data_IF_294449119531
#
_entry.id   IF_294449119531
#
_cell.length_a   1.000
_cell.length_b   1.000
_cell.length_c   1.000
_cell.angle_alpha   90.00
_cell.angle_beta   90.00
_cell.angle_gamma   90.00
#
_symmetry.space_group_name_H-M   'P 1'
#
loop_
_entity.id
_entity.type
_entity.pdbx_description
1 polymer ?
#
# COMPACT_ATOMS: atom_id res chain seq x y z
N UNK A 1 -25.43 -13.01 -3.15
CA UNK A 1 -23.44 -12.60 -2.66
C UNK A 1 -22.61 -11.97 -3.95
N UNK A 2 -22.22 -11.05 -3.95
CA UNK A 2 -21.44 -10.63 -5.10
C UNK A 2 -20.05 -10.76 -4.69
N UNK A 3 -19.98 -11.69 -5.79
CA UNK A 3 -18.48 -11.96 -5.80
C UNK A 3 -17.51 -11.19 -6.43
N UNK A 4 -16.52 -10.22 -5.82
CA UNK A 4 -15.61 -9.99 -6.63
C UNK A 4 -14.45 -10.38 -7.13
N UNK A 5 -14.63 -11.12 -8.37
CA UNK A 5 -13.61 -12.52 -8.89
C UNK A 5 -12.50 -12.01 -9.31
N UNK A 6 -10.96 -11.78 -9.16
CA UNK A 6 -10.07 -11.67 -9.18
C UNK A 6 -9.68 -12.93 -10.08
N UNK A 7 -10.18 -13.72 -10.76
CA UNK A 7 -9.91 -14.88 -11.56
C UNK A 7 -8.19 -15.71 -12.04
N UNK A 8 -7.90 -16.37 -11.14
CA UNK A 8 -6.83 -16.37 -11.17
C UNK A 8 -5.29 -16.06 -10.55
N UNK A 9 -6.12 -14.72 -9.55
CA UNK A 9 -5.24 -13.67 -8.54
C UNK A 9 -5.08 -14.04 -7.06
N UNK A 10 -4.10 -14.12 -6.48
CA UNK A 10 -3.99 -14.19 -5.41
C UNK A 10 -4.19 -12.33 -4.86
N UNK A 11 -5.48 -12.21 -4.00
CA UNK A 11 -5.77 -10.92 -3.26
C UNK A 11 -4.75 -10.88 -2.17
N UNK A 12 -3.67 -10.08 -1.31
CA UNK A 12 -3.09 -10.06 -0.77
C UNK A 12 -3.72 -9.15 0.73
N UNK A 13 -3.87 -8.29 0.53
CA UNK A 13 -4.59 -7.07 1.36
C UNK A 13 -5.38 -6.30 0.88
N UNK A 14 -6.23 -5.84 1.49
CA UNK A 14 -7.75 -5.25 1.11
C UNK A 14 -7.89 -4.32 2.51
N UNK A 15 -7.65 -2.93 2.41
CA UNK A 15 -8.51 -1.96 3.17
C UNK A 15 -9.44 -1.18 3.05
N UNK A 16 -10.70 -0.49 3.96
CA UNK A 16 -11.76 0.06 3.72
C UNK A 16 -10.94 1.50 3.55
N UNK A 17 -11.70 2.26 2.66
CA UNK A 17 -11.54 4.01 2.52
C UNK A 17 -13.02 4.23 2.81
N UNK A 18 -13.37 4.10 4.12
CA UNK A 18 -15.11 4.51 4.78
C UNK A 18 -15.37 6.07 4.40
N UNK A 19 -15.14 6.48 4.19
CA UNK A 19 -15.09 8.01 3.72
C UNK A 19 -15.69 8.44 2.33
N UNK A 20 -15.03 7.02 1.75
CA UNK A 20 -15.70 6.75 0.41
C UNK A 20 -16.05 5.99 -0.01
N UNK A 21 -16.34 5.24 0.69
CA UNK A 21 -17.71 4.22 0.82
C UNK A 21 -16.38 2.94 -0.20
N UNK A 22 -15.08 2.85 -0.34
CA UNK A 22 -14.39 2.30 -0.98
C UNK A 22 -13.66 1.26 -0.54
N UNK A 23 -13.42 0.08 -0.95
CA UNK A 23 -12.56 -0.72 -0.75
C UNK A 23 -11.28 -0.77 -2.02
N UNK A 24 -10.03 -0.83 -1.34
CA UNK A 24 -8.50 -1.13 -2.08
C UNK A 24 -8.19 -2.25 -1.73
N UNK A 25 -7.54 -2.88 -2.64
CA UNK A 25 -7.25 -4.50 -2.79
C UNK A 25 -5.94 -4.18 -3.20
N UNK A 26 -4.66 -4.86 -2.79
CA UNK A 26 -3.97 -5.31 -3.80
C UNK A 26 -3.11 -6.81 -3.91
N UNK A 27 -2.98 -7.05 -5.14
CA UNK A 27 -3.16 -8.84 -5.87
C UNK A 27 -1.64 -9.34 -6.34
N UNK A 28 -1.28 -10.38 -6.54
CA UNK A 28 -0.21 -10.96 -6.93
C UNK A 28 -0.12 -10.51 -8.66
N UNK A 29 -1.40 -9.92 -9.58
CA UNK A 29 -1.06 -9.85 -10.60
C UNK A 29 -0.69 -7.99 -10.76
N UNK A 30 -0.39 -7.32 -9.74
CA UNK A 30 0.50 -6.59 -9.38
C UNK A 30 -0.42 -5.40 -9.37
N UNK A 31 -1.83 -5.42 -9.51
CA UNK A 31 -2.76 -4.44 -9.74
C UNK A 31 -3.19 -3.79 -8.52
N UNK A 32 -3.64 -2.77 -8.59
CA UNK A 32 -4.57 -1.92 -7.41
C UNK A 32 -5.94 -1.99 -8.00
N UNK A 33 -6.96 -2.65 -7.48
CA UNK A 33 -8.53 -2.52 -7.27
C UNK A 33 -8.99 -1.88 -6.25
N UNK A 34 -10.02 -1.26 -6.83
CA UNK A 34 -10.87 -0.17 -6.14
C UNK A 34 -12.14 -0.27 -6.38
N UNK A 35 -12.76 -0.84 -5.38
CA UNK A 35 -14.29 -0.68 -5.22
C UNK A 35 -15.49 -0.49 -4.49
N UNK A 36 -16.48 0.28 -5.08
CA UNK A 36 -17.31 0.77 -4.24
C UNK A 36 -18.17 -0.12 -3.32
N UNK A 37 -18.11 -0.90 -2.05
CA UNK A 37 -18.75 -1.87 -1.23
C UNK A 37 -20.07 -1.38 -1.04
N UNK A 38 -20.72 -0.45 -1.42
CA UNK A 38 -22.52 -0.50 -1.63
C UNK A 38 -23.39 -0.82 -2.56
N UNK A 39 -22.63 -0.55 -3.75
CA UNK A 39 -22.76 -0.55 -5.33
C UNK A 39 -22.15 -1.64 -6.56
N UNK A 40 -21.13 -2.22 -5.67
CA UNK A 40 -20.08 -3.25 -6.25
C UNK A 40 -19.30 -2.94 -7.67
N UNK A 41 -19.83 -1.67 -7.65
CA UNK A 41 -18.92 -1.37 -8.68
C UNK A 41 -17.22 -0.87 -8.94
N UNK A 42 -16.49 -0.73 -10.30
CA UNK A 42 -15.11 -0.95 -9.69
C UNK A 42 -14.85 0.76 -10.08
N UNK A 43 -14.42 1.10 -8.95
CA UNK A 43 -13.82 2.53 -9.15
C UNK A 43 -12.74 2.89 -10.15
N UNK A 44 -11.73 1.78 -10.07
CA UNK A 44 -10.34 2.06 -10.45
C UNK A 44 -9.12 0.90 -10.13
N UNK A 45 -8.70 0.81 -11.49
CA UNK A 45 -8.13 -0.01 -11.55
C UNK A 45 -7.02 -0.03 -12.24
N UNK A 46 -5.64 -0.12 -11.49
CA UNK A 46 -4.45 0.52 -12.42
C UNK A 46 -2.95 -0.44 -12.00
N UNK A 47 -2.11 -0.68 -12.76
CA UNK A 47 -0.68 -1.48 -12.58
C UNK A 47 -0.07 -0.77 -11.49
N UNK A 48 0.40 -1.08 -10.22
CA UNK A 48 0.90 -0.55 -9.27
C UNK A 48 2.44 -0.40 -9.21
N UNK A 49 2.70 -1.77 -9.34
CA UNK A 49 4.13 -2.83 -9.31
C UNK A 49 4.51 -3.42 -10.18
N UNK A 50 5.55 -3.72 -10.34
CA UNK A 50 5.98 -4.95 -11.54
C UNK A 50 6.02 -6.11 -10.47
N UNK A 51 5.65 -6.60 -9.26
CA UNK A 51 5.45 -8.05 -9.02
C UNK A 51 4.61 -7.72 -7.87
N UNK A 52 4.62 -9.10 -7.07
CA UNK A 52 3.16 -9.06 -6.49
C UNK A 52 2.80 -7.84 -5.26
N UNK A 53 1.93 -7.59 -5.01
CA UNK A 53 1.52 -6.46 -3.85
C UNK A 53 1.19 -7.22 -2.77
N UNK A 54 2.19 -7.18 -1.74
CA UNK A 54 1.65 -7.93 -0.12
C UNK A 54 1.12 -6.46 1.22
N UNK A 55 0.92 -5.34 0.43
CA UNK A 55 0.20 -5.02 1.36
C UNK A 55 -0.46 -3.39 0.95
N UNK A 56 -1.09 -3.16 1.30
CA UNK A 56 -1.84 -1.53 1.05
C UNK A 56 -2.65 -0.85 2.68
N UNK A 57 -2.25 0.45 2.86
CA UNK A 57 -2.73 1.37 3.92
C UNK A 57 -3.14 2.23 3.42
N UNK A 58 -4.22 2.97 4.24
CA UNK A 58 -5.00 3.58 3.93
C UNK A 58 -4.50 4.68 4.85
N UNK A 59 -4.18 6.17 4.10
CA UNK A 59 -3.91 7.46 5.34
C UNK A 59 -5.55 7.97 6.33
N UNK A 60 -5.35 8.23 7.07
CA UNK A 60 -6.41 8.53 8.16
C UNK A 60 -6.90 10.09 7.82
N UNK A 61 -6.85 10.81 7.52
CA UNK A 61 -7.26 12.25 6.82
C UNK A 61 -6.88 12.40 5.38
N UNK A 62 -5.86 12.64 5.06
CA UNK A 62 -5.42 12.24 3.55
C UNK A 62 -6.31 11.58 2.59
N UNK A 63 -6.04 11.96 1.52
CA UNK A 63 -6.57 11.30 0.01
C UNK A 63 -5.27 10.36 -0.38
N UNK A 64 -4.51 9.90 0.61
CA UNK A 64 -3.86 9.06 0.57
C UNK A 64 -3.69 7.38 0.58
N UNK A 65 -2.96 6.52 -0.70
CA UNK A 65 -2.94 5.13 -0.13
C UNK A 65 -1.46 4.68 -0.71
N UNK A 66 -0.93 3.77 0.80
CA UNK A 66 0.54 3.20 0.37
C UNK A 66 0.18 1.90 -0.01
N UNK A 67 1.01 1.06 -0.81
CA UNK A 67 1.01 -0.27 -1.33
C UNK A 67 2.76 -0.48 -0.97
N UNK A 68 2.75 -1.61 -0.83
CA UNK A 68 4.13 -2.01 -1.00
C UNK A 68 4.53 -3.79 -1.50
N UNK A 69 5.05 -3.90 -2.10
CA UNK A 69 5.66 -4.96 -3.36
C UNK A 69 6.70 -6.07 -3.15
N UNK A 70 6.78 -7.21 -3.72
CA UNK A 70 7.69 -7.96 -4.06
C UNK A 70 9.45 -7.44 -4.90
N UNK A 71 8.59 -6.22 -5.40
CA UNK A 71 9.48 -5.01 -6.11
C UNK A 71 10.30 -4.59 -5.36
N UNK A 72 10.35 -4.37 -4.22
CA UNK A 72 11.20 -3.92 -3.13
C UNK A 72 10.76 -2.54 -3.01
N UNK A 73 9.34 -1.92 -3.53
CA UNK A 73 9.17 -0.57 -4.04
C UNK A 73 7.77 -0.20 -2.49
N UNK A 74 8.01 1.01 -2.18
CA UNK A 74 6.77 1.56 -1.58
C UNK A 74 6.20 2.63 -2.11
N UNK A 75 4.75 2.41 -2.49
CA UNK A 75 4.33 3.43 -3.32
C UNK A 75 3.28 4.51 -2.49
N UNK A 76 2.87 5.86 -2.66
CA UNK A 76 2.04 6.84 -2.29
C UNK A 76 1.13 6.99 -3.48
N UNK A 77 0.35 6.97 -3.36
CA UNK A 77 -1.21 7.21 -4.45
C UNK A 77 -2.00 7.98 -3.94
N UNK A 78 -1.57 9.26 -4.53
CA UNK A 78 -3.54 10.34 -4.68
C UNK A 78 -4.65 9.64 -5.43
N UNK A 79 -5.72 9.62 -4.59
CA UNK A 79 -6.78 9.64 -5.57
C UNK A 79 -7.64 10.55 -6.19
N UNK A 80 -7.60 11.86 -5.06
CA UNK A 80 -7.68 13.04 -5.77
C UNK A 80 -7.48 13.40 -7.20
N UNK A 81 -5.92 13.22 -7.28
CA UNK A 81 -5.18 13.18 -8.48
C UNK A 81 -5.48 11.94 -9.64
N UNK A 82 -6.66 11.26 -9.24
CA UNK A 82 -6.91 10.32 -10.28
C UNK A 82 -6.03 8.89 -10.30
N UNK A 83 -5.82 8.58 -8.79
CA UNK A 83 -4.73 7.54 -8.38
C UNK A 83 -3.60 7.81 -9.36
N UNK A 84 -2.64 9.30 -9.12
CA UNK A 84 -1.40 8.99 -9.53
C UNK A 84 -0.23 8.83 -8.40
N UNK A 85 0.86 8.15 -8.78
CA UNK A 85 1.83 7.83 -8.05
C UNK A 85 2.57 9.37 -7.43
N UNK A 86 2.21 9.48 -6.19
CA UNK A 86 2.85 10.95 -6.02
C UNK A 86 4.56 11.05 -5.16
N UNK A 87 4.86 9.89 -4.62
CA UNK A 87 5.68 9.24 -4.05
C UNK A 87 6.35 7.99 -4.34
N UNK A 88 7.89 7.19 -4.56
CA UNK A 88 8.44 6.18 -4.37
C UNK A 88 9.40 6.21 -3.48
N UNK A 89 8.84 5.24 -2.47
CA UNK A 89 10.22 5.18 -1.48
C UNK A 89 11.29 3.79 -1.64
N UNK A 90 12.39 3.81 -2.23
CA UNK A 90 13.45 3.10 -2.66
C UNK A 90 13.87 2.80 -0.79
N UNK A 91 14.69 1.70 -0.97
CA UNK A 91 15.91 1.29 0.51
C UNK A 91 15.88 0.23 0.92
N UNK A 92 14.47 -0.68 0.73
CA UNK A 92 14.74 -2.01 0.88
C UNK A 92 15.44 -3.01 0.44
N UNK A 93 15.89 -4.02 0.41
CA UNK A 93 16.71 -4.97 -0.70
C UNK A 93 15.74 -6.50 -0.68
N UNK A 94 14.95 -6.48 0.01
CA UNK A 94 14.12 -8.10 -0.38
C UNK A 94 12.34 -6.84 -0.50
N UNK A 95 11.73 -8.25 -0.13
CA UNK A 95 10.06 -8.14 -0.34
C UNK A 95 9.89 -7.26 0.74
N UNK A 96 8.81 -6.12 0.21
CA UNK A 96 8.51 -5.64 1.04
C UNK A 96 6.90 -5.97 1.94
N UNK A 97 6.90 -6.71 2.92
CA UNK A 97 5.51 -7.28 3.01
C UNK A 97 4.42 -6.78 4.07
N UNK A 98 4.84 -5.49 4.90
CA UNK A 98 3.64 -4.71 5.05
C UNK A 98 4.11 -3.09 5.26
N UNK A 99 3.64 -2.54 5.18
CA UNK A 99 3.01 -1.17 5.11
C UNK A 99 2.02 -0.51 6.81
N UNK A 100 2.56 0.50 7.45
CA UNK A 100 1.31 0.73 8.31
C UNK A 100 1.55 2.24 8.50
N UNK A 101 0.53 3.27 8.39
CA UNK A 101 0.45 4.73 8.76
C UNK A 101 1.32 4.52 10.50
N UNK A 102 1.85 5.88 10.89
CA UNK A 102 1.52 5.97 12.54
C UNK A 102 0.29 6.37 12.80
N UNK A 103 -0.49 5.82 13.67
CA UNK A 103 -1.83 6.57 13.78
C UNK A 103 -1.40 7.91 14.95
N UNK A 104 -0.45 8.37 15.27
CA UNK A 104 -0.01 9.38 16.46
C UNK A 104 0.48 10.19 15.25
N UNK A 105 0.88 9.84 14.45
CA UNK A 105 2.01 11.25 13.11
C UNK A 105 1.44 10.46 11.45
N UNK A 106 0.51 10.77 11.26
CA UNK A 106 0.09 10.47 10.20
C UNK A 106 1.33 10.94 8.71
N UNK A 107 1.84 11.54 8.97
CA UNK A 107 3.03 12.26 7.95
C UNK A 107 4.41 10.95 7.98
N UNK A 108 4.16 9.98 9.41
CA UNK A 108 5.01 8.99 9.07
C UNK A 108 4.44 7.77 8.98
N UNK A 109 5.09 6.24 8.42
CA UNK A 109 4.46 5.15 8.23
C UNK A 109 5.81 4.22 8.59
N UNK A 110 5.82 3.09 9.10
CA UNK A 110 6.50 1.72 8.73
C UNK A 110 6.75 0.75 7.87
N UNK A 111 7.52 0.11 7.39
CA UNK A 111 7.74 -0.96 6.61
C UNK A 111 8.54 -1.92 6.74
N UNK A 112 7.96 -3.18 6.42
CA UNK A 112 8.79 -4.45 7.28
C UNK A 112 8.87 -5.42 5.95
N UNK A 113 10.24 -5.85 5.98
CA UNK A 113 10.65 -6.54 4.92
C UNK A 113 11.43 -7.63 5.30
N UNK A 114 11.81 -8.97 4.07
CA UNK A 114 12.00 -10.43 4.33
C UNK A 114 13.88 -9.67 4.28
N UNK A 115 14.19 -8.51 4.20
CA UNK A 115 15.91 -7.76 4.20
C UNK A 115 16.01 -7.87 6.04
N UNK A 116 15.14 -8.02 7.24
CA UNK A 116 15.34 -8.53 8.26
C UNK A 116 15.52 -6.88 8.78
N UNK A 117 14.65 -6.16 7.94
CA UNK A 117 14.81 -4.89 8.31
C UNK A 117 13.23 -4.13 8.84
N UNK A 118 12.81 -3.34 9.75
CA UNK A 118 11.86 -2.20 9.76
C UNK A 118 12.72 -1.15 9.26
N UNK A 119 11.84 -0.48 8.36
CA UNK A 119 12.07 1.41 8.41
C UNK A 119 10.79 1.98 8.82
N UNK A 120 11.20 3.12 9.32
CA UNK A 120 10.19 4.67 9.73
C UNK A 120 10.45 5.05 8.41
N UNK A 121 9.56 6.09 7.58
CA UNK A 121 9.65 7.07 7.33
C UNK A 121 8.96 8.15 6.97
N UNK A 122 9.16 9.30 6.76
CA UNK A 122 8.76 10.78 6.62
C UNK A 122 7.95 11.08 4.95
N UNK A 123 7.07 11.26 4.64
CA UNK A 123 6.60 11.53 3.22
C UNK A 123 6.83 13.11 3.35
N UNK A 124 6.60 13.82 4.50
CA UNK A 124 6.15 15.07 4.48
C UNK A 124 6.99 16.16 3.84
N UNK A 125 8.69 16.22 3.68
CA UNK A 125 9.39 17.25 3.11
C UNK A 125 10.81 16.62 3.24
N UNK A 126 11.31 15.12 3.98
CA UNK A 126 12.98 14.66 3.41
C UNK A 126 13.12 13.60 4.18
N UNK A 127 13.10 12.53 3.16
CA UNK A 127 13.10 11.13 3.76
C UNK A 127 14.62 11.00 5.07
N UNK A 128 13.87 10.75 6.38
CA UNK A 128 14.77 10.17 7.09
C UNK A 128 14.58 8.94 6.85
N UNK A 129 15.38 7.91 6.96
CA UNK A 129 15.46 6.44 7.45
C UNK A 129 15.49 6.37 8.79
N UNK A 130 14.73 5.66 9.22
CA UNK A 130 15.29 5.19 10.54
C UNK A 130 15.25 3.61 10.33
N UNK A 131 16.27 2.80 10.09
CA UNK A 131 16.73 1.60 9.75
C UNK A 131 16.81 0.87 11.21
N UNK A 132 15.89 0.18 11.75
CA UNK A 132 16.04 -0.93 12.48
C UNK A 132 16.28 -2.24 12.23
N UNK A 133 17.30 -3.19 12.26
CA UNK A 133 17.72 -4.09 11.71
C UNK A 133 17.04 -4.90 13.71
N UNK A 134 15.69 -5.80 12.63
CA UNK A 134 15.39 -6.53 13.58
C UNK A 134 16.32 -7.89 13.72
N UNK A 135 17.04 -8.51 14.47
CA UNK A 135 17.80 -9.91 13.73
C UNK A 135 17.35 -10.73 14.62
N UNK A 136 16.46 -11.45 14.58
CA UNK A 136 15.88 -12.87 14.71
C UNK A 136 16.74 -13.99 15.26
N UNK A 137 17.13 -14.31 16.41
CA UNK A 137 17.72 -15.61 16.65
C UNK A 137 16.74 -16.46 16.84
#
# INVERSE_FOLDING_TARGET
MCEMLLWFTAVRSAKFIARKQWIVAGADDMFIRVYNYNTMDKVKQFEAHTDYIRSVAVHPTLPYVLSSSDDMLIKLWDWEKGWTCVQIFEGHSHYVMQVSFNPKDNNTFASASLDRTIKVMNWGSEVFWLAMCVTAR
#
